data_IF_734955900032
#
_entry.id   IF_734955900032
#
_cell.length_a   1.000
_cell.length_b   1.000
_cell.length_c   1.000
_cell.angle_alpha   90.00
_cell.angle_beta   90.00
_cell.angle_gamma   90.00
#
_symmetry.space_group_name_H-M   'P 1'
#
loop_
_entity.id
_entity.type
_entity.pdbx_description
1 polymer ?
#
# COMPACT_ATOMS: atom_id res chain seq x y z
N UNK A 1 -24.23 6.34 30.02
CA UNK A 1 -23.01 6.82 29.22
C UNK A 1 -22.40 6.32 28.24
N UNK A 2 -21.39 5.29 28.34
CA UNK A 2 -20.79 4.37 26.86
C UNK A 2 -21.74 3.69 26.20
N UNK A 3 -22.97 3.32 26.32
CA UNK A 3 -23.74 2.64 25.74
C UNK A 3 -24.65 3.92 24.65
N UNK A 4 -25.00 5.57 25.08
CA UNK A 4 -25.46 6.37 24.88
C UNK A 4 -24.50 7.08 23.42
N UNK A 5 -23.11 6.95 23.58
CA UNK A 5 -21.98 7.48 23.20
C UNK A 5 -21.44 6.32 21.71
N UNK A 6 -22.32 4.95 22.55
CA UNK A 6 -21.96 3.91 21.29
C UNK A 6 -22.91 4.21 19.95
N UNK A 7 -24.39 4.51 21.11
CA UNK A 7 -25.53 4.94 20.06
C UNK A 7 -24.91 6.30 19.08
N UNK A 8 -24.64 7.18 19.60
CA UNK A 8 -24.07 8.20 18.78
C UNK A 8 -23.12 7.40 17.73
N UNK A 9 -22.05 7.12 17.87
CA UNK A 9 -20.98 6.65 16.85
C UNK A 9 -21.35 5.52 15.97
N UNK A 10 -22.71 5.13 16.01
CA UNK A 10 -23.22 4.35 15.40
C UNK A 10 -23.85 5.04 14.01
N UNK A 11 -24.82 6.09 14.47
CA UNK A 11 -24.71 7.16 14.25
C UNK A 11 -24.23 7.81 13.01
N UNK A 12 -22.69 7.90 13.22
CA UNK A 12 -21.55 8.50 12.03
C UNK A 12 -21.03 7.18 11.23
N UNK A 13 -21.70 6.33 11.69
CA UNK A 13 -21.06 4.73 11.19
C UNK A 13 -19.85 4.31 11.89
N UNK A 14 -19.26 5.53 12.74
CA UNK A 14 -17.84 4.89 13.21
C UNK A 14 -17.96 3.32 14.04
N UNK A 15 -16.97 2.54 13.31
CA UNK A 15 -17.04 1.55 13.88
C UNK A 15 -15.87 1.08 15.20
N UNK A 16 -17.00 0.85 15.64
CA UNK A 16 -16.32 0.81 17.30
C UNK A 16 -16.51 -0.58 18.65
N UNK A 17 -15.99 -1.21 19.33
CA UNK A 17 -16.10 -2.29 20.16
C UNK A 17 -16.00 -1.63 22.16
N UNK A 18 -16.79 -1.35 22.24
CA UNK A 18 -16.53 -1.15 24.08
C UNK A 18 -16.20 -2.36 24.90
N UNK A 19 -15.22 -2.24 25.80
CA UNK A 19 -14.94 -3.86 26.74
C UNK A 19 -15.56 -3.34 27.81
N UNK A 20 -16.34 -4.07 28.30
CA UNK A 20 -16.85 -3.31 29.70
C UNK A 20 -17.15 -4.44 30.51
N UNK A 21 -16.74 -3.97 32.27
CA UNK A 21 -16.84 -5.13 33.50
C UNK A 21 -17.63 -4.08 34.13
N UNK A 22 -18.07 -5.29 34.55
CA UNK A 22 -18.97 -4.59 35.64
C UNK A 22 -18.43 -5.43 37.29
N UNK A 23 -17.42 -5.39 37.38
CA UNK A 23 -16.70 -5.47 38.12
C UNK A 23 -15.99 -4.18 38.71
N UNK A 24 -16.18 -4.11 40.30
CA UNK A 24 -15.41 -2.78 40.54
C UNK A 24 -13.93 -3.26 41.06
N UNK A 25 -12.97 -1.77 41.10
CA UNK A 25 -11.65 -1.77 41.52
C UNK A 25 -10.86 -2.95 42.74
N UNK A 26 -10.75 -3.67 42.83
CA UNK A 26 -10.53 -4.54 44.00
C UNK A 26 -9.88 -2.99 45.32
N UNK A 27 -9.80 -3.63 46.28
CA UNK A 27 -9.75 -2.81 47.35
C UNK A 27 -8.16 -2.83 47.65
N UNK A 28 -7.53 -4.21 47.52
CA UNK A 28 -6.29 -4.34 47.11
C UNK A 28 -5.45 -4.67 46.46
N UNK A 29 -5.05 -4.45 45.00
CA UNK A 29 -4.35 -4.42 44.42
C UNK A 29 -3.30 -3.46 43.84
N UNK A 30 -2.06 -4.04 43.28
CA UNK A 30 -1.20 -3.71 42.66
C UNK A 30 -1.25 -2.25 41.29
N UNK A 31 -1.03 -1.21 41.76
CA UNK A 31 -1.29 -0.40 40.70
C UNK A 31 -1.28 -0.41 39.10
N UNK A 32 -0.07 -0.88 38.99
CA UNK A 32 0.48 -0.79 37.46
C UNK A 32 -0.15 -2.31 37.03
N UNK A 33 -0.46 -3.32 37.80
CA UNK A 33 -0.45 -4.45 37.06
C UNK A 33 -1.91 -4.56 36.72
N UNK A 34 -3.08 -4.03 37.92
CA UNK A 34 -4.09 -3.51 37.50
C UNK A 34 -4.55 -2.64 36.08
N UNK A 35 -3.58 -1.70 36.07
CA UNK A 35 -4.15 -0.89 35.09
C UNK A 35 -3.61 -1.91 33.88
N UNK A 36 -2.52 -2.85 33.79
CA UNK A 36 -1.75 -3.33 32.45
C UNK A 36 -2.89 -4.21 32.18
N UNK A 37 -3.83 -4.81 33.21
CA UNK A 37 -4.53 -6.10 32.78
C UNK A 37 -5.84 -5.79 31.97
N UNK A 38 -6.42 -4.31 33.14
CA UNK A 38 -7.81 -3.80 31.95
C UNK A 38 -7.16 -2.87 31.12
N UNK A 39 -5.88 -2.20 30.39
CA UNK A 39 -5.86 -2.28 29.20
C UNK A 39 -5.52 -2.99 28.45
N UNK A 40 -5.29 -4.27 29.10
CA UNK A 40 -5.06 -5.79 28.07
C UNK A 40 -5.84 -6.00 27.48
N UNK A 41 -7.27 -6.06 28.48
CA UNK A 41 -8.88 -6.50 28.04
C UNK A 41 -8.78 -5.64 27.05
N UNK A 42 -9.14 -4.13 27.26
CA UNK A 42 -10.16 -2.96 26.04
C UNK A 42 -9.05 -3.84 24.85
N UNK A 43 -7.83 -3.78 24.48
CA UNK A 43 -7.16 -4.11 23.73
C UNK A 43 -7.65 -5.65 22.78
N UNK A 44 -8.63 -6.40 23.77
CA UNK A 44 -9.36 -7.83 23.48
C UNK A 44 -9.43 -7.66 21.77
N UNK A 45 -10.30 -6.94 21.65
CA UNK A 45 -11.46 -6.76 20.16
C UNK A 45 -10.30 -6.29 18.84
N UNK A 46 -9.21 -5.29 19.57
CA UNK A 46 -8.16 -5.35 18.12
C UNK A 46 -7.56 -6.76 17.59
N UNK A 47 -7.46 -7.61 18.61
CA UNK A 47 -7.20 -8.79 18.67
C UNK A 47 -7.83 -9.66 17.71
N UNK A 48 -9.73 -9.56 17.61
CA UNK A 48 -10.44 -10.06 17.44
C UNK A 48 -10.69 -10.09 15.65
N UNK A 49 -10.43 -8.21 16.08
CA UNK A 49 -10.20 -7.57 14.27
C UNK A 49 -8.75 -8.00 13.63
N UNK A 50 -8.16 -7.99 14.22
CA UNK A 50 -6.94 -8.29 13.33
C UNK A 50 -6.87 -10.11 13.19
N UNK A 51 -7.79 -10.76 13.59
CA UNK A 51 -8.19 -12.21 13.37
C UNK A 51 -9.52 -12.33 11.95
N UNK A 52 -10.58 -11.42 12.36
CA UNK A 52 -10.81 -11.06 10.93
C UNK A 52 -10.46 -10.25 10.16
N UNK A 53 -9.01 -10.17 10.16
CA UNK A 53 -8.05 -9.50 8.94
C UNK A 53 -8.45 -7.95 9.25
N UNK A 54 -8.83 -7.28 9.77
CA UNK A 54 -8.71 -5.88 10.22
C UNK A 54 -7.91 -5.16 10.86
N UNK A 55 -6.34 -5.10 10.61
CA UNK A 55 -5.59 -4.10 10.85
C UNK A 55 -6.04 -3.03 10.70
N UNK A 56 -5.51 -2.10 11.16
CA UNK A 56 -5.65 -0.17 11.14
C UNK A 56 -4.37 -0.35 9.65
N UNK A 57 -4.55 0.13 8.84
CA UNK A 57 -4.41 0.08 7.55
C UNK A 57 -2.87 0.24 7.15
N UNK A 58 -2.79 1.41 8.09
CA UNK A 58 -1.79 2.72 7.84
C UNK A 58 -1.15 1.78 8.79
N UNK A 59 -1.24 1.43 10.11
CA UNK A 59 -0.31 0.54 10.89
C UNK A 59 0.23 -0.53 10.36
N UNK A 60 -0.69 -1.55 9.77
CA UNK A 60 -0.08 -2.67 9.01
C UNK A 60 1.32 -1.82 7.72
N UNK A 61 0.86 -0.89 7.23
CA UNK A 61 2.07 -0.43 6.14
C UNK A 61 2.95 0.25 6.75
N UNK A 62 2.89 0.84 8.27
CA UNK A 62 3.95 1.00 8.82
C UNK A 62 4.54 0.07 9.68
N UNK A 63 4.12 -0.92 9.86
CA UNK A 63 5.24 -2.15 10.32
C UNK A 63 5.74 -2.76 8.87
N UNK A 64 4.97 -2.78 7.72
CA UNK A 64 5.82 -3.38 6.18
C UNK A 64 6.86 -2.45 5.74
N UNK A 65 6.98 -1.07 5.93
CA UNK A 65 7.67 -0.05 6.02
C UNK A 65 9.15 -0.56 6.74
N UNK A 66 9.01 -0.60 8.11
CA UNK A 66 10.19 -1.56 8.81
C UNK A 66 10.33 -2.56 8.45
N UNK A 67 9.46 -3.76 8.86
CA UNK A 67 10.02 -5.25 8.69
C UNK A 67 10.23 -5.19 7.40
N UNK A 68 10.03 -5.41 6.44
CA UNK A 68 10.62 -4.84 5.21
C UNK A 68 12.00 -4.23 4.90
N UNK A 69 12.22 -3.11 5.73
CA UNK A 69 13.11 -2.38 5.46
C UNK A 69 13.20 -1.74 4.23
N UNK A 70 12.24 -1.38 3.71
CA UNK A 70 11.61 -0.53 2.83
C UNK A 70 12.12 0.77 2.70
N UNK A 71 12.02 1.46 1.46
CA UNK A 71 12.61 2.51 1.08
C UNK A 71 11.29 3.75 0.83
N UNK A 72 9.86 2.55 0.11
CA UNK A 72 9.12 3.10 -0.03
C UNK A 72 7.87 1.55 0.03
N UNK A 73 6.99 2.23 0.90
CA UNK A 73 5.79 0.98 0.97
C UNK A 73 4.32 1.38 0.66
N UNK A 74 3.76 0.75 -0.09
CA UNK A 74 2.18 1.37 -0.73
C UNK A 74 0.89 0.06 -0.75
N UNK A 75 0.08 0.03 -0.40
CA UNK A 75 -1.02 -0.45 -0.41
C UNK A 75 -1.33 -0.65 -2.27
N UNK A 76 -2.78 -1.09 -2.35
CA UNK A 76 -2.98 -1.20 -3.86
C UNK A 76 -4.52 -0.44 -3.95
N UNK A 77 -4.03 0.13 -5.06
CA UNK A 77 -5.48 1.30 -5.28
C UNK A 77 -6.53 0.19 -6.09
N UNK A 78 -8.44 0.26 -5.46
CA UNK A 78 -8.57 -0.29 -6.40
C UNK A 78 -9.80 0.83 -6.83
N UNK A 79 -10.85 0.55 -7.49
CA UNK A 79 -12.30 1.02 -7.79
C UNK A 79 -13.08 -0.22 -8.28
N UNK A 80 -14.55 0.08 -8.41
CA UNK A 80 -15.72 -0.85 -8.28
C UNK A 80 -15.75 -0.42 -10.21
N UNK A 81 -15.96 -1.53 -11.04
CA UNK A 81 -16.15 -1.81 -12.26
C UNK A 81 -17.93 -1.69 -12.17
N UNK A 82 -18.40 0.07 -12.24
CA UNK A 82 -19.74 -0.20 -11.96
C UNK A 82 -20.38 -1.20 -13.71
N UNK A 83 -19.64 -2.13 -14.40
CA UNK A 83 -20.47 -2.40 -15.18
C UNK A 83 -20.31 -3.85 -15.16
N UNK A 84 -20.25 -4.52 -14.69
CA UNK A 84 -19.44 -5.64 -14.30
C UNK A 84 -19.92 -6.34 -12.67
N UNK A 85 -21.13 -5.92 -11.98
CA UNK A 85 -21.63 -6.71 -10.66
C UNK A 85 -20.67 -6.01 -9.29
N UNK A 86 -19.98 -4.90 -9.26
CA UNK A 86 -19.12 -4.47 -8.17
C UNK A 86 -18.26 -5.33 -8.25
N UNK A 87 -17.66 -5.92 -9.10
CA UNK A 87 -16.30 -6.29 -9.51
C UNK A 87 -14.92 -5.17 -9.25
N UNK A 88 -14.16 -5.49 -8.49
CA UNK A 88 -12.75 -4.97 -7.75
C UNK A 88 -11.89 -4.93 -9.24
N UNK A 89 -11.00 -3.68 -9.66
CA UNK A 89 -9.96 -3.54 -10.51
C UNK A 89 -8.64 -2.66 -9.88
N UNK A 90 -8.04 -2.73 -10.59
CA UNK A 90 -6.78 -2.11 -9.93
C UNK A 90 -6.61 -0.57 -10.48
N UNK A 91 -6.95 0.11 -9.87
CA UNK A 91 -6.76 1.69 -10.47
C UNK A 91 -5.59 2.56 -11.37
N UNK A 92 -4.31 2.18 -10.59
CA UNK A 92 -3.20 2.97 -10.43
C UNK A 92 -2.13 2.01 -11.83
N UNK A 93 -2.58 1.71 -12.72
CA UNK A 93 -1.56 0.79 -13.57
C UNK A 93 -0.55 1.46 -14.42
N UNK A 94 -1.22 3.30 -14.40
CA UNK A 94 -0.02 3.70 -15.40
C UNK A 94 0.72 4.39 -14.38
N UNK A 95 1.16 3.69 -13.06
CA UNK A 95 1.77 4.71 -12.38
C UNK A 95 2.84 3.00 -11.47
N UNK A 96 1.95 2.16 -11.46
CA UNK A 96 2.47 1.06 -10.97
C UNK A 96 3.34 -0.53 -12.05
N UNK A 97 4.61 0.06 -11.59
CA UNK A 97 5.12 -1.28 -12.59
C UNK A 97 6.19 -2.75 -11.63
N UNK A 98 6.23 -3.39 -12.14
CA UNK A 98 6.38 -4.60 -11.50
C UNK A 98 8.26 -4.63 -11.82
N UNK A 99 8.73 -5.62 -11.59
CA UNK A 99 10.11 -5.68 -11.71
C UNK A 99 10.92 -6.28 -13.12
N UNK A 100 9.64 -6.81 -14.15
CA UNK A 100 9.87 -6.65 -15.64
C UNK A 100 10.24 -5.25 -16.20
N UNK A 101 9.75 -4.15 -15.51
CA UNK A 101 9.21 -2.64 -16.06
C UNK A 101 8.14 -2.39 -16.76
N UNK A 102 6.91 -3.73 -16.36
CA UNK A 102 6.07 -3.78 -17.31
C UNK A 102 4.75 -3.33 -16.69
N UNK A 103 3.85 -2.36 -16.29
CA UNK A 103 2.85 -1.51 -16.24
C UNK A 103 1.81 -3.20 -15.33
N UNK A 104 1.35 -2.25 -14.24
CA UNK A 104 0.42 -3.70 -13.64
C UNK A 104 -1.08 -3.53 -14.41
N UNK A 105 -1.52 -5.10 -14.46
CA UNK A 105 -2.96 -5.40 -14.76
C UNK A 105 -4.06 -4.95 -14.27
N UNK A 106 -5.07 -4.66 -14.39
CA UNK A 106 -6.48 -3.88 -13.64
C UNK A 106 -6.72 -5.73 -12.97
N UNK A 107 -6.78 -6.59 -13.28
CA UNK A 107 -6.96 -7.93 -12.75
C UNK A 107 -6.31 -7.82 -11.29
N UNK A 108 -7.44 -7.83 -10.27
CA UNK A 108 -6.54 -7.67 -8.87
C UNK A 108 -5.20 -9.12 -8.37
N UNK A 109 -5.86 -10.32 -8.75
CA UNK A 109 -5.17 -11.82 -8.86
C UNK A 109 -4.16 -11.73 -9.85
N UNK A 110 -4.10 -11.11 -11.04
CA UNK A 110 -3.62 -11.22 -11.76
C UNK A 110 -2.03 -9.44 -12.67
N UNK A 111 -2.31 -8.91 -11.30
CA UNK A 111 -1.43 -7.79 -11.53
C UNK A 111 0.04 -7.92 -12.31
N UNK A 112 0.08 -8.92 -12.02
CA UNK A 112 1.78 -8.94 -13.35
C UNK A 112 1.79 -10.20 -13.35
N UNK A 113 2.80 -10.67 -14.29
CA UNK A 113 3.11 -11.76 -14.95
C UNK A 113 4.75 -11.81 -14.41
N UNK A 114 4.95 -10.59 -13.64
CA UNK A 114 6.72 -11.21 -13.25
C UNK A 114 6.10 -12.76 -12.05
N UNK A 115 7.26 -13.65 -12.30
CA UNK A 115 7.09 -14.60 -11.04
C UNK A 115 6.28 -14.80 -10.02
N UNK A 116 7.56 -14.37 -9.33
CA UNK A 116 7.67 -14.15 -7.91
C UNK A 116 6.98 -12.93 -7.44
N UNK A 117 6.15 -11.74 -7.68
CA UNK A 117 5.19 -10.63 -8.24
C UNK A 117 3.98 -11.42 -7.73
N UNK A 118 3.53 -12.08 -8.66
CA UNK A 118 2.78 -13.22 -8.86
C UNK A 118 2.26 -13.74 -7.62
N UNK A 119 3.50 -14.84 -7.78
CA UNK A 119 2.95 -15.96 -6.44
C UNK A 119 2.69 -15.37 -5.13
N UNK A 120 3.28 -14.53 -4.85
CA UNK A 120 3.20 -13.46 -3.77
C UNK A 120 2.09 -12.63 -3.76
N UNK A 121 1.70 -12.41 -4.54
CA UNK A 121 0.11 -11.19 -4.53
C UNK A 121 -0.94 -12.35 -4.27
N UNK A 122 -0.57 -13.88 -5.04
CA UNK A 122 -1.82 -14.75 -5.04
C UNK A 122 -2.29 -15.44 -3.22
N UNK A 123 -0.90 -15.23 -2.68
CA UNK A 123 -0.73 -15.46 -1.20
C UNK A 123 -0.63 -13.94 -0.15
N UNK A 124 -1.49 -13.19 -0.99
CA UNK A 124 -1.37 -12.11 -0.05
C UNK A 124 -0.33 -11.41 0.63
N UNK A 125 0.76 -11.60 -0.20
CA UNK A 125 2.43 -11.17 0.46
C UNK A 125 2.54 -10.26 -0.05
N UNK A 126 3.76 -9.63 0.45
CA UNK A 126 4.67 -8.55 0.57
C UNK A 126 5.19 -8.25 -0.92
N UNK A 127 5.42 -7.52 -1.73
CA UNK A 127 6.65 -8.06 -3.17
C UNK A 127 6.91 -6.68 -3.63
N UNK A 128 8.32 -6.89 -4.05
CA UNK A 128 9.01 -5.72 -4.64
C UNK A 128 8.60 -5.64 -6.10
N UNK A 129 8.60 -4.22 -6.02
CA UNK A 129 7.94 -3.23 -7.64
C UNK A 129 9.22 -2.57 -7.90
N UNK A 130 9.06 -2.32 -9.07
CA UNK A 130 9.85 -0.97 -9.61
C UNK A 130 9.42 0.36 -9.25
N UNK A 131 7.73 0.62 -9.00
CA UNK A 131 7.31 1.46 -8.46
C UNK A 131 5.87 1.09 -8.28
N UNK A 132 5.39 1.76 -7.21
CA UNK A 132 3.81 1.41 -7.03
C UNK A 132 3.63 2.96 -6.00
N UNK A 133 2.51 3.90 -6.43
CA UNK A 133 1.78 4.32 -5.86
C UNK A 133 0.69 4.99 -5.77
N UNK A 134 -0.36 4.40 -4.58
CA UNK A 134 -1.82 4.09 -4.95
C UNK A 134 -2.16 4.30 -3.83
N UNK A 135 -2.78 5.37 -4.01
CA UNK A 135 -3.49 6.62 -2.65
C UNK A 135 -3.01 6.78 -1.08
N UNK A 136 -1.85 5.96 -0.89
CA UNK A 136 -1.33 6.05 0.55
C UNK A 136 0.27 5.57 0.16
N UNK A 137 0.64 6.16 0.83
CA UNK A 137 2.32 5.77 0.89
C UNK A 137 3.05 5.94 2.10
N UNK A 138 4.11 4.76 2.23
CA UNK A 138 5.16 5.00 3.29
C UNK A 138 6.63 5.60 2.92
N UNK A 139 7.12 6.51 3.02
CA UNK A 139 8.37 6.63 2.79
C UNK A 139 9.79 7.40 3.45
N UNK A 140 10.90 6.09 2.84
CA UNK A 140 11.67 7.00 3.42
C UNK A 140 12.10 8.52 3.11
N UNK A 141 12.18 8.94 4.56
CA UNK A 141 12.28 10.39 4.23
C UNK A 141 14.03 11.89 3.88
N UNK A 142 14.59 10.39 4.20
CA UNK A 142 16.40 11.06 3.51
C UNK A 142 16.79 11.19 2.25
N UNK A 143 15.63 10.90 1.49
CA UNK A 143 15.92 11.71 -0.38
C UNK A 143 15.56 13.26 -0.45
N UNK A 144 14.64 13.60 0.89
CA UNK A 144 13.80 14.56 0.71
C UNK A 144 14.72 16.08 1.45
N UNK A 145 15.66 15.48 1.85
CA UNK A 145 16.68 16.69 3.23
C UNK A 145 18.00 16.23 3.23
N UNK A 146 18.45 14.65 2.48
CA UNK A 146 19.89 15.12 2.61
C UNK A 146 20.49 15.70 1.09
N UNK A 147 21.88 15.94 1.04
CA UNK A 147 22.34 16.42 -0.29
C UNK A 147 22.02 15.99 -1.75
N UNK A 148 21.29 17.47 -2.02
CA UNK A 148 20.89 17.42 -3.51
C UNK A 148 19.43 16.52 -3.48
N UNK A 149 18.06 16.96 -2.22
CA UNK A 149 17.16 16.72 -2.27
C UNK A 149 16.11 16.65 -3.44
N UNK A 150 15.73 15.04 -3.09
CA UNK A 150 14.60 15.12 -4.33
C UNK A 150 13.20 15.60 -4.05
N UNK A 151 12.30 16.63 -5.16
CA UNK A 151 10.82 16.71 -4.85
C UNK A 151 10.28 16.30 -5.99
N UNK A 152 8.69 16.58 -5.78
CA UNK A 152 7.99 16.01 -6.62
C UNK A 152 8.28 17.12 -8.12
N UNK A 153 8.14 16.44 -9.24
CA UNK A 153 8.30 17.35 -10.28
C UNK A 153 7.74 16.98 -12.06
N UNK A 154 7.75 17.93 -12.49
CA UNK A 154 7.76 17.06 -13.73
C UNK A 154 8.51 16.47 -14.84
N UNK A 155 8.28 16.06 -15.47
CA UNK A 155 9.74 15.14 -16.51
C UNK A 155 10.43 16.88 -17.02
N UNK A 156 11.62 15.91 -17.52
CA UNK A 156 12.66 16.80 -18.06
C UNK A 156 12.90 16.58 -19.73
N UNK A 157 11.24 17.29 -20.04
CA UNK A 157 10.87 17.38 -21.50
C UNK A 157 12.35 17.42 -22.42
N UNK A 158 13.25 18.58 -22.09
CA UNK A 158 13.88 19.05 -22.98
C UNK A 158 15.59 17.55 -23.35
N UNK A 159 15.20 17.18 -21.91
CA UNK A 159 16.34 15.92 -22.11
C UNK A 159 15.40 14.50 -22.68
N UNK A 160 14.75 15.10 -23.14
CA UNK A 160 13.75 13.58 -23.55
C UNK A 160 13.22 12.21 -22.61
N UNK A 161 12.95 13.32 -20.85
CA UNK A 161 12.71 12.60 -20.16
C UNK A 161 11.02 12.10 -20.61
N UNK A 162 10.42 10.40 -20.16
CA UNK A 162 9.42 10.51 -20.36
C UNK A 162 8.16 11.23 -19.77
N UNK A 163 7.07 12.00 -19.86
CA UNK A 163 6.63 12.34 -19.16
C UNK A 163 5.36 11.62 -18.54
N UNK A 164 5.69 10.75 -17.68
CA UNK A 164 5.28 9.92 -16.63
C UNK A 164 4.81 10.89 -15.41
N UNK A 165 3.66 10.62 -14.65
CA UNK A 165 3.08 11.09 -13.67
C UNK A 165 4.22 11.42 -12.59
N UNK A 166 3.92 12.58 -11.73
CA UNK A 166 4.87 12.88 -10.40
C UNK A 166 5.34 11.66 -9.69
N UNK A 167 4.18 11.01 -9.47
CA UNK A 167 4.75 9.82 -8.32
C UNK A 167 5.73 8.76 -9.15
N UNK A 168 5.55 8.28 -10.67
CA UNK A 168 6.49 7.96 -11.19
C UNK A 168 7.93 8.03 -11.71
N UNK A 169 7.95 9.32 -11.27
CA UNK A 169 9.21 10.48 -11.18
C UNK A 169 9.76 10.46 -9.97
N UNK A 170 9.38 10.22 -8.97
CA UNK A 170 9.42 10.53 -7.51
C UNK A 170 9.70 9.16 -7.38
N UNK A 171 8.87 7.61 -7.88
CA UNK A 171 10.13 6.15 -7.90
C UNK A 171 11.47 6.08 -8.37
N UNK A 172 11.34 6.89 -9.79
CA UNK A 172 12.66 6.72 -10.24
C UNK A 172 13.59 7.57 -9.52
N UNK A 173 13.42 8.54 -9.08
CA UNK A 173 14.13 9.48 -8.42
C UNK A 173 14.45 9.10 -6.89
N UNK A 174 13.89 7.85 -6.70
CA UNK A 174 14.38 7.44 -5.47
C UNK A 174 15.25 6.07 -5.53
N UNK A 175 15.09 5.61 -7.31
CA UNK A 175 15.99 4.79 -7.51
C UNK A 175 17.68 5.26 -8.18
N UNK A 176 17.16 6.38 -8.65
CA UNK A 176 18.90 7.22 -8.91
C UNK A 176 19.10 7.30 -7.69
N UNK A 177 18.85 7.57 -6.49
CA UNK A 177 19.47 7.99 -5.38
C UNK A 177 19.78 7.18 -4.19
N UNK A 178 19.58 5.20 -4.88
CA UNK A 178 19.94 4.79 -3.91
C UNK A 178 18.94 3.60 -3.35
N UNK A 179 17.58 4.57 -3.27
CA UNK A 179 16.40 4.18 -2.36
C UNK A 179 15.92 3.07 -3.45
N UNK A 180 16.37 2.17 -3.08
CA UNK A 180 15.56 0.86 -4.57
C UNK A 180 14.68 -0.23 -3.66
N UNK A 181 14.59 -0.15 -2.48
CA UNK A 181 13.98 -1.08 -1.77
C UNK A 181 12.23 -0.53 -1.75
N UNK A 182 11.40 -0.97 -3.01
CA UNK A 182 10.43 -0.23 -2.89
C UNK A 182 9.04 -1.74 -2.84
N UNK A 183 8.50 -1.36 -2.53
CA UNK A 183 7.54 -2.74 -1.98
C UNK A 183 5.74 -1.93 -1.97
N UNK A 184 5.01 -3.26 -2.56
CA UNK A 184 3.76 -3.27 -2.68
C UNK A 184 3.23 -4.35 -1.52
N UNK A 185 2.57 -3.91 -0.72
CA UNK A 185 1.61 -4.59 0.02
C UNK A 185 -0.10 -5.09 -0.32
N UNK A 186 0.28 -6.22 -1.03
CA UNK A 186 -1.53 -6.44 -1.69
C UNK A 186 -2.66 -6.88 -0.58
N UNK A 187 -2.09 -7.31 0.59
CA UNK A 187 -3.18 -7.38 1.59
C UNK A 187 -3.98 -6.28 2.29
N UNK A 188 -3.27 -5.12 2.13
CA UNK A 188 -3.89 -3.71 2.17
C UNK A 188 -4.28 -3.32 0.52
N UNK A 189 -5.87 -2.56 0.36
CA UNK A 189 -6.64 -1.79 -0.41
C UNK A 189 -7.01 -0.90 -0.01
N UNK A 190 -7.24 0.01 -1.02
CA UNK A 190 -7.34 1.86 -0.73
C UNK A 190 -8.33 2.03 -1.61
N UNK A 191 -9.29 3.04 -1.92
CA UNK A 191 -9.85 3.69 -2.89
C UNK A 191 -10.11 5.01 -2.68
N UNK A 192 -10.18 5.40 -4.35
CA UNK A 192 -10.46 6.57 -3.97
C UNK A 192 -11.80 7.51 -3.68
N UNK A 193 -12.86 6.78 -3.69
CA UNK A 193 -14.27 6.95 -3.58
C UNK A 193 -14.48 5.91 -2.49
N UNK A 194 -15.54 6.95 -1.63
CA UNK A 194 -16.00 6.20 -0.47
C UNK A 194 -17.08 4.94 -1.25
N UNK A 195 -17.87 5.16 -2.36
CA UNK A 195 -18.83 3.85 -2.58
C UNK A 195 -17.73 2.56 -3.10
N UNK A 196 -16.75 2.59 -3.56
CA UNK A 196 -15.69 1.44 -3.22
C UNK A 196 -15.23 1.08 -2.28
N UNK A 197 -15.05 1.73 -1.41
CA UNK A 197 -14.88 1.15 -0.03
C UNK A 197 -15.42 0.17 0.63
N UNK A 198 -16.41 0.43 0.80
CA UNK A 198 -17.77 -0.25 1.03
C UNK A 198 -17.81 -2.05 0.40
N UNK A 199 -17.04 -1.92 -0.67
CA UNK A 199 -16.98 -3.31 -1.04
C UNK A 199 -15.82 -3.83 -0.82
N UNK A 200 -14.93 -3.69 0.09
CA UNK A 200 -14.08 -4.24 0.14
C UNK A 200 -13.84 -5.23 1.30
N UNK A 201 -14.98 -5.20 2.45
CA UNK A 201 -15.06 -6.59 3.28
C UNK A 201 -15.00 -7.99 2.69
N UNK A 202 -15.93 -7.94 1.84
CA UNK A 202 -15.44 -9.58 1.39
C UNK A 202 -14.42 -9.97 0.35
N UNK A 203 -13.15 -8.87 -0.01
CA UNK A 203 -12.22 -9.14 -0.03
C UNK A 203 -11.25 -9.58 0.85
N UNK A 204 -11.17 -8.53 1.52
CA UNK A 204 -10.54 -8.75 3.08
C UNK A 204 -11.43 -10.37 3.99
N UNK A 205 -12.27 -10.80 4.09
CA UNK A 205 -13.01 -12.46 4.32
C UNK A 205 -12.30 -13.14 3.17
N UNK A 206 -12.07 -13.14 1.77
CA UNK A 206 -11.04 -13.76 1.24
C UNK A 206 -9.67 -13.70 1.27
N UNK A 207 -8.95 -12.88 1.55
CA UNK A 207 -7.62 -12.72 1.98
C UNK A 207 -6.85 -13.04 3.53
N UNK A 208 -7.86 -13.39 4.29
CA UNK A 208 -7.39 -14.27 5.47
C UNK A 208 -7.91 -15.68 5.36
N UNK A 209 -8.01 -16.25 4.11
CA UNK A 209 -8.30 -17.66 3.71
C UNK A 209 -7.30 -18.16 2.94
N UNK A 210 -6.63 -16.72 2.59
CA UNK A 210 -5.34 -17.04 1.88
C UNK A 210 -4.47 -18.04 2.71
N UNK A 211 -3.67 -19.00 1.97
CA UNK A 211 -2.45 -19.70 2.51
C UNK A 211 -1.29 -19.52 2.01
N UNK A 212 -0.61 -19.07 3.29
CA UNK A 212 0.75 -18.59 2.72
C UNK A 212 1.92 -19.41 3.20
N UNK A 213 2.59 -20.19 2.02
CA UNK A 213 3.88 -20.84 1.65
C UNK A 213 5.07 -19.78 1.62
N UNK A 214 5.57 -18.88 1.33
CA UNK A 214 6.47 -17.74 1.20
C UNK A 214 6.66 -17.02 2.80
N UNK A 215 7.58 -17.09 2.47
CA UNK A 215 8.21 -16.06 4.15
C UNK A 215 7.80 -15.03 3.35
N UNK A 216 7.26 -13.94 4.22
CA UNK A 216 6.69 -12.58 4.36
C UNK A 216 7.80 -11.59 4.09
N UNK A 217 8.82 -11.70 4.61
CA UNK A 217 10.04 -11.21 4.31
C UNK A 217 10.59 -10.93 2.99
N UNK A 218 10.41 -10.06 2.15
CA UNK A 218 11.34 -10.17 0.78
C UNK A 218 12.43 -10.53 0.66
N UNK A 219 12.95 -10.57 -0.16
CA UNK A 219 14.04 -11.07 -0.69
C UNK A 219 14.58 -10.40 -1.89
N UNK A 220 15.29 -8.81 -1.67
CA UNK A 220 15.29 -7.67 -2.66
C UNK A 220 16.27 -8.27 -3.84
N UNK A 221 15.90 -8.10 -4.96
CA UNK A 221 16.42 -8.48 -6.15
C UNK A 221 16.59 -7.22 -7.20
N UNK A 222 17.65 -6.95 -7.95
CA UNK A 222 18.23 -5.90 -8.90
C UNK A 222 16.69 -5.72 -9.61
N UNK A 223 16.66 -4.33 -9.65
CA UNK A 223 15.66 -3.98 -10.80
C UNK A 223 15.65 -3.90 -12.00
N UNK A 224 14.74 -3.73 -12.95
CA UNK A 224 14.92 -4.18 -13.89
C UNK A 224 15.31 -2.64 -14.99
N UNK A 225 16.56 -2.91 -16.09
CA UNK A 225 17.54 -2.02 -16.65
C UNK A 225 16.18 -1.02 -17.23
N UNK A 226 14.91 -1.23 -17.92
CA UNK A 226 14.39 -0.58 -18.33
C UNK A 226 12.97 -0.49 -18.09
N UNK A 227 11.67 0.44 -18.04
CA UNK A 227 10.46 0.46 -17.61
C UNK A 227 9.46 0.87 -18.83
N UNK A 228 8.11 0.26 -18.92
CA UNK A 228 7.47 1.06 -19.78
C UNK A 228 7.22 2.34 -19.46
N UNK A 229 6.67 3.25 -20.33
CA UNK A 229 6.50 4.76 -20.24
C UNK A 229 5.47 5.16 -21.11
N UNK A 230 4.28 5.84 -20.67
CA UNK A 230 3.02 6.42 -21.50
C UNK A 230 3.05 7.73 -20.98
N UNK A 231 3.69 8.42 -22.17
CA UNK A 231 3.62 10.10 -21.11
C UNK A 231 1.78 10.93 -21.23
N UNK A 232 1.82 12.11 -20.65
CA UNK A 232 0.48 12.44 -20.64
C UNK A 232 1.25 13.97 -20.75
N UNK A 233 1.06 14.73 -21.71
CA UNK A 233 1.67 15.97 -22.66
C UNK A 233 0.44 16.55 -23.03
N UNK A 234 -0.88 16.35 -23.02
CA UNK A 234 -1.95 17.29 -23.00
C UNK A 234 -2.13 18.29 -22.28
N UNK A 235 -2.76 19.22 -22.41
CA UNK A 235 -3.32 19.90 -21.43
C UNK A 235 -4.55 19.00 -21.06
N UNK A 236 -5.18 19.42 -19.59
CA UNK A 236 -6.23 19.02 -19.20
C UNK A 236 -6.71 17.75 -19.27
N UNK A 237 -5.56 16.53 -19.81
CA UNK A 237 -5.67 15.37 -19.99
C UNK A 237 -5.74 14.61 -18.60
N UNK A 238 -6.67 13.03 -18.45
CA UNK A 238 -6.43 12.47 -17.26
C UNK A 238 -6.20 11.38 -17.86
N UNK A 239 -6.01 10.98 -18.75
CA UNK A 239 -5.39 9.86 -19.38
C UNK A 239 -3.70 9.90 -20.14
N UNK A 240 -2.82 9.62 -19.76
CA UNK A 240 -1.94 9.53 -20.72
C UNK A 240 -1.79 9.36 -22.34
N UNK A 241 -1.54 9.92 -23.20
CA UNK A 241 -1.96 10.76 -24.55
C UNK A 241 -0.93 10.42 -25.47
N UNK A 242 0.55 9.93 -25.01
CA UNK A 242 1.70 9.14 -25.99
C UNK A 242 1.93 7.99 -26.11
N UNK A 243 2.68 7.51 -27.16
CA UNK A 243 3.16 6.38 -27.45
C UNK A 243 3.72 5.34 -26.65
N UNK A 244 3.39 4.18 -26.32
CA UNK A 244 4.24 3.50 -25.19
C UNK A 244 5.86 3.06 -25.76
N UNK A 245 6.57 3.97 -24.55
CA UNK A 245 7.78 3.55 -24.81
C UNK A 245 8.76 2.98 -23.44
N UNK A 246 9.72 2.37 -23.64
CA UNK A 246 10.67 1.46 -23.04
C UNK A 246 11.69 2.46 -22.70
N UNK A 247 11.84 2.96 -21.35
CA UNK A 247 13.04 3.90 -20.89
C UNK A 247 14.11 3.62 -19.76
N UNK A 248 15.52 3.88 -19.84
CA UNK A 248 15.96 3.76 -19.10
C UNK A 248 15.60 4.75 -18.04
N UNK A 249 15.30 4.50 -16.61
CA UNK A 249 14.59 5.68 -15.62
C UNK A 249 15.50 5.94 -14.49
N UNK A 250 17.32 5.09 -14.12
CA UNK A 250 17.96 5.65 -13.49
C UNK A 250 19.28 5.76 -14.09
N UNK A 251 19.93 6.76 -13.42
CA UNK A 251 21.21 6.89 -13.93
C UNK A 251 22.58 6.27 -13.24
N UNK A 252 22.09 5.67 -12.12
CA UNK A 252 23.32 4.82 -11.21
C UNK A 252 22.73 3.77 -10.67
N UNK A 253 22.33 2.99 -11.74
CA UNK A 253 22.15 1.16 -12.00
C UNK A 253 21.17 0.87 -11.29
N UNK A 254 20.84 -0.09 -11.46
CA UNK A 254 19.25 -0.86 -11.04
C UNK A 254 19.99 -2.32 -9.85
N UNK A 255 21.13 -2.08 -8.88
CA UNK A 255 21.45 -2.99 -8.37
C UNK A 255 21.35 -2.30 -6.92
N UNK A 256 20.51 -3.81 -6.14
CA UNK A 256 20.61 -3.79 -4.27
C UNK A 256 21.82 -3.85 -3.87
N UNK A 257 22.16 -2.82 -2.95
CA UNK A 257 23.21 -3.23 -1.99
C UNK A 257 22.88 -3.94 -0.53
#
# INVERSE_FOLDING_TARGET
MLRDFSNYMNVFDIKHTFVMENQPRPKIFHRIEYLAEIRNKALKPLKIERRKGRTDDVLELIYQYDFQESDFTCPLDFQAVKKKNNELEFRDSWVARDLRGEKFRSALDLLSYHPETRRRNEQKLPFQVQCSWNGVAILNPKPFYEKNPISFRRSYSDLGECSASECSLLCNDFWSRGYKRIVAVPEILVSYRLEDAILLDPVYDKALKVNRTLEEKIKYVNGPPQVICVGLDGNNRINPDQPKLWVNYTTSGTEIE
#
